data_IF_109554022637
#
_entry.id   IF_109554022637
#
_cell.length_a   1.000
_cell.length_b   1.000
_cell.length_c   1.000
_cell.angle_alpha   90.00
_cell.angle_beta   90.00
_cell.angle_gamma   90.00
#
_symmetry.space_group_name_H-M   'P 1'
#
loop_
_entity.id
_entity.type
_entity.pdbx_description
1 polymer ?
#
# COMPACT_ATOMS: atom_id res chain seq x y z
N UNK A 1 12.23 -0.16 2.84
CA UNK A 1 12.69 1.26 3.75
C UNK A 1 11.54 1.18 4.43
N UNK A 2 11.58 1.55 6.14
CA UNK A 2 11.17 1.33 6.97
C UNK A 2 9.40 2.03 6.86
N UNK A 3 8.31 2.55 7.02
CA UNK A 3 7.26 3.09 6.70
C UNK A 3 6.26 2.82 7.55
N UNK A 4 5.16 4.21 8.17
CA UNK A 4 3.76 4.18 8.16
C UNK A 4 2.72 4.74 7.21
N UNK A 5 1.58 3.42 6.74
CA UNK A 5 0.79 3.45 5.89
C UNK A 5 -0.20 3.36 6.13
N UNK A 6 -1.58 4.71 5.48
CA UNK A 6 -2.88 4.58 5.57
C UNK A 6 -3.65 4.33 4.40
N UNK A 7 -4.45 3.32 4.49
CA UNK A 7 -5.34 2.92 3.10
C UNK A 7 -6.45 3.97 3.21
N UNK A 8 -6.46 4.53 2.28
CA UNK A 8 -7.31 6.25 2.06
C UNK A 8 -8.59 5.67 1.52
N UNK A 9 -8.63 4.53 1.09
CA UNK A 9 -10.03 3.57 0.45
C UNK A 9 -10.34 2.24 1.53
N UNK A 10 -11.71 2.06 0.80
CA UNK A 10 -12.46 1.21 1.66
C UNK A 10 -12.99 0.09 0.37
N UNK A 11 -12.87 -0.89 0.12
CA UNK A 11 -12.93 -1.34 -1.33
C UNK A 11 -13.65 -0.58 -2.60
N UNK A 12 -12.73 0.48 -2.76
CA UNK A 12 -12.89 1.41 -3.80
C UNK A 12 -13.59 2.82 -3.73
N UNK A 13 -13.86 3.16 -2.58
CA UNK A 13 -14.63 4.38 -2.11
C UNK A 13 -13.48 4.71 -1.18
N UNK A 14 -13.13 6.19 -1.68
CA UNK A 14 -12.51 6.96 -0.27
C UNK A 14 -13.29 7.32 1.16
N UNK A 15 -12.63 6.96 1.91
CA UNK A 15 -12.68 7.23 3.73
C UNK A 15 -12.76 9.31 3.91
N UNK A 16 -13.50 9.33 5.05
CA UNK A 16 -14.02 10.42 5.21
C UNK A 16 -12.90 10.43 6.03
N UNK A 17 -12.69 12.17 6.67
CA UNK A 17 -11.10 12.28 7.57
C UNK A 17 -11.41 11.79 8.27
N UNK A 18 -12.59 12.05 9.04
CA UNK A 18 -13.18 11.44 10.32
C UNK A 18 -12.74 9.39 10.58
N UNK A 19 -13.28 9.10 9.51
CA UNK A 19 -12.63 7.32 9.61
C UNK A 19 -11.40 7.08 9.48
N UNK A 20 -10.61 8.00 8.44
CA UNK A 20 -8.69 8.05 8.34
C UNK A 20 -8.31 8.52 9.53
N UNK A 21 -9.17 9.61 10.26
CA UNK A 21 -8.45 9.71 11.99
C UNK A 21 -8.19 8.60 13.07
N UNK A 22 -9.55 8.10 12.79
CA UNK A 22 -9.56 7.03 14.06
C UNK A 22 -8.47 5.30 13.37
N UNK A 23 -8.34 5.63 12.08
CA UNK A 23 -7.72 4.36 11.80
C UNK A 23 -5.70 4.66 12.15
N UNK A 24 -5.48 3.49 12.98
CA UNK A 24 -4.08 3.76 13.31
C UNK A 24 -3.14 3.11 11.88
N UNK A 25 -2.04 3.67 11.65
CA UNK A 25 -1.34 3.34 10.52
C UNK A 25 -0.49 1.94 10.71
N UNK A 26 -0.18 1.17 9.61
CA UNK A 26 -0.01 0.09 9.50
C UNK A 26 1.70 0.27 8.92
N UNK A 27 2.68 -0.33 10.18
CA UNK A 27 3.84 -0.08 9.77
C UNK A 27 4.23 -1.50 9.52
N UNK A 28 5.51 -1.29 8.25
CA UNK A 28 6.39 -2.32 8.04
C UNK A 28 7.66 -1.34 6.80
N UNK A 29 8.36 -2.86 6.53
CA UNK A 29 9.03 -2.45 5.42
C UNK A 29 8.47 -2.11 3.99
N UNK A 30 8.09 -0.99 3.53
CA UNK A 30 7.94 -0.86 1.71
C UNK A 30 8.70 -1.25 1.07
N UNK A 31 8.12 -2.12 0.31
CA UNK A 31 9.06 -2.73 -1.09
C UNK A 31 8.17 -2.72 -1.88
N UNK A 32 8.80 -1.87 -2.99
CA UNK A 32 8.09 -1.50 -4.57
C UNK A 32 9.07 -2.24 -5.57
N UNK A 33 8.68 -2.94 -6.15
CA UNK A 33 9.03 -4.16 -7.68
C UNK A 33 8.40 -4.09 -8.81
N UNK A 34 8.77 -4.60 -10.07
CA UNK A 34 8.08 -4.93 -10.66
C UNK A 34 8.13 -6.70 -10.50
N UNK A 35 7.09 -7.36 -10.83
CA UNK A 35 6.70 -8.65 -10.49
C UNK A 35 5.92 -9.10 -11.48
N UNK A 36 5.99 -10.17 -11.71
CA UNK A 36 4.90 -11.04 -12.77
C UNK A 36 3.68 -10.79 -12.34
N UNK A 37 2.45 -10.41 -12.79
CA UNK A 37 1.26 -10.52 -12.51
C UNK A 37 0.99 -12.27 -12.70
N UNK A 38 0.54 -13.20 -12.50
CA UNK A 38 -0.06 -14.61 -12.99
C UNK A 38 -1.45 -14.41 -14.19
N UNK A 39 -2.28 -12.83 -13.13
CA UNK A 39 -3.86 -13.34 -13.83
C UNK A 39 -3.80 -12.40 -14.87
N UNK A 40 -2.33 -11.27 -14.95
CA UNK A 40 -2.65 -10.40 -16.12
C UNK A 40 -1.60 -11.34 -17.29
N UNK A 41 -0.69 -11.91 -16.84
CA UNK A 41 0.34 -12.47 -18.06
C UNK A 41 1.34 -11.48 -18.02
N UNK A 42 1.14 -10.61 -17.49
CA UNK A 42 2.26 -9.27 -17.48
C UNK A 42 3.21 -8.98 -16.08
N UNK A 43 4.44 -8.23 -16.14
CA UNK A 43 4.95 -7.41 -15.36
C UNK A 43 4.33 -6.45 -14.87
N UNK A 44 4.05 -6.26 -13.90
CA UNK A 44 3.36 -4.89 -12.68
C UNK A 44 4.02 -4.98 -12.01
N UNK A 45 3.99 -3.09 -12.01
CA UNK A 45 4.76 -2.23 -10.41
C UNK A 45 3.66 -2.54 -9.15
N UNK A 46 4.58 -3.44 -8.24
CA UNK A 46 3.96 -4.10 -7.00
C UNK A 46 4.55 -3.14 -5.77
N UNK A 47 3.62 -2.45 -5.22
CA UNK A 47 3.92 -2.32 -3.46
C UNK A 47 3.47 -3.06 -2.54
N UNK A 48 4.50 -3.34 -1.81
CA UNK A 48 4.57 -4.18 -0.75
C UNK A 48 4.79 -3.83 0.78
N UNK A 49 3.97 -3.86 1.41
CA UNK A 49 4.14 -3.67 3.23
C UNK A 49 4.78 -4.43 4.23
N UNK A 50 5.72 -5.32 3.75
CA UNK A 50 6.26 -6.39 4.71
C UNK A 50 6.23 -6.15 6.52
N UNK A 51 6.38 -7.05 7.10
CA UNK A 51 6.43 -7.30 8.63
C UNK A 51 7.79 -7.54 8.50
N UNK A 52 8.34 -6.68 9.04
CA UNK A 52 10.17 -6.75 9.01
C UNK A 52 10.44 -7.49 11.01
N UNK A 53 9.31 -7.59 11.44
CA UNK A 53 9.42 -8.10 13.13
C UNK A 53 9.24 -9.59 13.22
N UNK A 54 8.93 -10.49 12.03
CA UNK A 54 8.28 -11.90 12.66
C UNK A 54 9.13 -12.78 12.12
N UNK A 55 10.64 -12.67 11.32
CA UNK A 55 11.23 -13.06 10.82
C UNK A 55 11.12 -13.74 9.36
N UNK A 56 9.92 -13.69 9.03
CA UNK A 56 9.30 -14.53 8.01
C UNK A 56 8.60 -12.90 7.00
N UNK A 57 8.78 -12.59 6.23
CA UNK A 57 8.30 -11.61 5.75
C UNK A 57 7.15 -11.73 4.99
N UNK A 58 6.20 -11.51 6.02
CA UNK A 58 4.62 -11.08 5.51
C UNK A 58 3.58 -10.37 5.38
N UNK A 59 2.94 -10.30 3.92
CA UNK A 59 2.19 -8.72 4.05
C UNK A 59 1.49 -8.52 5.29
N UNK A 60 1.56 -7.44 5.31
CA UNK A 60 0.86 -6.33 6.52
C UNK A 60 -0.74 -6.25 5.89
N UNK A 61 -0.33 -5.70 4.40
CA UNK A 61 -1.50 -4.70 3.59
C UNK A 61 -1.71 -6.07 2.71
N UNK A 62 -3.00 -6.07 1.72
CA UNK A 62 -3.28 -6.86 0.54
C UNK A 62 -1.99 -5.73 -0.24
N UNK A 63 -1.57 -6.80 -1.34
CA UNK A 63 -0.41 -6.00 -2.44
C UNK A 63 -1.49 -4.54 -3.20
N UNK A 64 -0.60 -3.54 -3.29
CA UNK A 64 -1.06 -2.57 -3.96
C UNK A 64 -0.48 -2.89 -5.91
N UNK A 65 -1.24 -3.34 -6.70
CA UNK A 65 -0.71 -3.81 -8.22
C UNK A 65 -0.95 -2.99 -9.11
N UNK A 66 -0.19 -2.61 -10.09
CA UNK A 66 -0.10 -1.50 -11.09
C UNK A 66 0.29 -0.21 -10.18
N UNK A 67 0.74 0.18 -9.14
CA UNK A 67 1.63 1.03 -8.28
C UNK A 67 1.87 2.15 -8.69
N UNK A 68 1.62 3.42 -8.76
CA UNK A 68 2.21 4.33 -9.44
C UNK A 68 2.42 5.67 -7.76
N UNK A 69 3.33 6.68 -8.21
CA UNK A 69 3.42 7.46 -7.51
C UNK A 69 2.40 9.29 -8.22
N UNK A 70 1.76 9.07 -6.80
CA UNK A 70 0.82 10.66 -7.06
C UNK A 70 1.29 11.66 -6.42
N UNK A 71 1.88 11.29 -5.63
CA UNK A 71 2.95 12.80 -5.05
C UNK A 71 3.59 12.61 -4.18
N UNK A 72 4.50 13.50 -3.37
CA UNK A 72 5.34 13.22 -2.60
C UNK A 72 6.12 14.81 -2.27
N UNK A 73 6.02 15.00 -0.74
CA UNK A 73 6.57 15.80 -0.71
C UNK A 73 6.93 15.66 0.90
N UNK A 74 7.65 16.59 1.60
CA UNK A 74 7.94 16.46 3.48
C UNK A 74 8.10 15.16 3.46
N UNK A 75 8.36 14.12 3.20
CA UNK A 75 8.75 12.70 3.80
C UNK A 75 7.65 11.66 4.04
N UNK A 76 5.95 12.28 3.12
CA UNK A 76 4.80 11.92 2.46
C UNK A 76 4.77 11.90 1.26
N UNK A 77 4.25 10.53 0.90
CA UNK A 77 4.27 10.33 -0.51
C UNK A 77 2.58 9.18 -0.17
N UNK A 78 2.02 9.21 -1.66
CA UNK A 78 0.85 8.42 -2.20
C UNK A 78 1.19 7.64 -3.29
N UNK A 79 0.82 6.55 -3.11
CA UNK A 79 0.87 5.46 -3.92
C UNK A 79 -0.86 5.25 -4.32
N UNK A 80 -0.88 5.19 -5.77
CA UNK A 80 -2.49 4.75 -6.20
C UNK A 80 -2.16 3.34 -6.92
N UNK A 81 -3.46 2.60 -6.79
CA UNK A 81 -3.09 1.06 -7.98
C UNK A 81 -4.67 0.62 -7.36
N UNK A 82 -4.10 -0.82 -7.52
CA UNK A 82 -5.35 -1.83 -7.25
C UNK A 82 -5.16 -2.95 -5.65
N UNK A 83 -6.05 -3.03 -5.27
CA UNK A 83 -6.02 -3.75 -4.24
C UNK A 83 -6.69 -4.93 -4.62
N UNK A 84 -6.42 -6.35 -4.73
CA UNK A 84 -7.04 -7.23 -4.94
C UNK A 84 -7.72 -8.14 -4.08
N UNK A 85 -8.84 -8.16 -3.31
CA UNK A 85 -9.40 -8.64 -2.65
C UNK A 85 -10.81 -9.98 -3.00
N UNK A 86 -10.36 -10.81 -2.69
CA UNK A 86 -10.70 -12.14 -3.10
C UNK A 86 -11.35 -11.91 -4.71
N UNK A 87 -12.29 -11.62 -5.05
CA UNK A 87 -12.49 -12.01 -6.27
C UNK A 87 -12.96 -10.77 -7.24
N UNK A 88 -12.50 -9.69 -6.71
CA UNK A 88 -12.35 -8.32 -7.20
C UNK A 88 -10.99 -7.18 -6.85
N UNK A 89 -10.96 -6.58 -7.89
CA UNK A 89 -9.95 -5.42 -7.36
C UNK A 89 -10.49 -4.25 -7.12
N UNK A 90 -9.95 -3.36 -6.26
CA UNK A 90 -10.85 -2.21 -5.89
C UNK A 90 -9.61 -1.34 -6.03
N UNK A 91 -9.81 0.20 -6.44
CA UNK A 91 -8.88 1.22 -6.03
C UNK A 91 -8.62 1.50 -4.94
N UNK A 92 -7.39 1.96 -4.83
CA UNK A 92 -7.03 1.58 -3.56
C UNK A 92 -5.62 3.28 -3.37
N UNK A 93 -5.57 4.38 -2.56
CA UNK A 93 -4.35 4.75 -2.13
C UNK A 93 -3.91 4.59 -1.09
N UNK A 94 -2.68 4.58 -0.70
CA UNK A 94 -1.98 4.45 0.15
C UNK A 94 -1.62 5.94 0.42
N UNK A 95 -1.50 6.48 1.69
CA UNK A 95 -0.70 7.58 1.66
C UNK A 95 0.32 6.60 3.10
N UNK A 96 1.74 6.55 2.27
CA UNK A 96 2.71 6.68 3.00
C UNK A 96 3.98 7.79 3.74
N UNK A 97 4.20 7.58 4.91
CA UNK A 97 4.67 8.59 5.83
C UNK A 97 6.38 7.49 6.02
N UNK A 98 7.46 8.68 6.22
CA UNK A 98 8.60 8.12 6.75
C UNK A 98 8.73 7.48 7.94
N UNK A 99 8.43 6.49 8.64
CA UNK A 99 9.00 6.42 10.29
C UNK A 99 10.02 7.66 10.52
N UNK A 100 10.08 8.35 11.67
CA UNK A 100 11.12 8.83 11.97
C UNK A 100 12.14 7.40 12.32
N UNK A 101 13.39 7.75 12.27
CA UNK A 101 14.80 7.07 12.76
C UNK A 101 14.89 7.09 14.02
#
# INVERSE_FOLDING_TARGET
MQVRIRPLRKQGVLITREELSRRPPHVGRLRVAEERDPALARPVLRAQLLDSTSGTETDVLPQLNDARLLWVDKGEMRLLGTERLKDAEYAQTWLVEQSPC
#
